data_IF_561475073864
#
_entry.id   IF_561475073864
#
_cell.length_a   1.000
_cell.length_b   1.000
_cell.length_c   1.000
_cell.angle_alpha   90.00
_cell.angle_beta   90.00
_cell.angle_gamma   90.00
#
_symmetry.space_group_name_H-M   'P 1'
#
loop_
_entity.id
_entity.type
_entity.pdbx_description
1 polymer ?
#
# COMPACT_ATOMS: atom_id res chain seq x y z
N UNK A 1 10.25 -10.41 4.79
CA UNK A 1 8.82 -11.56 5.09
C UNK A 1 8.31 -10.19 5.72
N UNK A 2 6.93 -10.73 6.80
CA UNK A 2 5.86 -10.18 7.01
C UNK A 2 6.82 -9.03 8.09
N UNK A 3 7.43 -10.05 9.20
CA UNK A 3 8.00 -9.29 10.25
C UNK A 3 8.66 -8.01 9.69
N UNK A 4 9.36 -8.14 8.66
CA UNK A 4 10.36 -6.76 8.33
C UNK A 4 9.47 -5.54 8.10
N UNK A 5 8.50 -5.71 7.58
CA UNK A 5 7.19 -4.35 7.85
C UNK A 5 6.68 -4.02 8.78
N UNK A 6 6.45 -4.51 9.93
CA UNK A 6 5.72 -4.26 11.11
C UNK A 6 7.32 -4.02 11.74
N UNK A 7 8.35 -4.34 11.90
CA UNK A 7 9.79 -3.52 12.48
C UNK A 7 10.43 -2.17 11.58
N UNK A 8 10.02 -2.19 10.28
CA UNK A 8 10.32 -0.55 9.81
C UNK A 8 8.87 0.28 10.40
N UNK A 9 7.89 -0.09 10.18
CA UNK A 9 6.65 0.63 10.44
C UNK A 9 6.71 1.00 11.84
N UNK A 10 7.19 0.20 13.10
CA UNK A 10 7.51 0.50 14.13
C UNK A 10 8.21 1.61 14.32
N UNK A 11 9.62 1.50 14.04
CA UNK A 11 10.91 1.99 13.77
C UNK A 11 10.16 3.68 13.42
N UNK A 12 9.74 3.56 11.80
CA UNK A 12 9.18 5.31 11.76
C UNK A 12 8.69 5.99 12.81
N UNK A 13 7.39 5.34 13.38
CA UNK A 13 6.36 5.69 14.71
C UNK A 13 7.09 5.89 16.02
N UNK A 14 7.99 5.34 16.25
CA UNK A 14 8.90 5.73 17.57
C UNK A 14 9.87 6.98 17.39
N UNK A 15 9.76 7.20 16.09
CA UNK A 15 10.94 8.18 15.85
C UNK A 15 10.20 9.54 15.53
N UNK A 16 8.46 9.31 15.06
CA UNK A 16 7.78 10.41 15.09
C UNK A 16 7.43 11.32 15.84
N UNK A 17 7.81 12.61 15.75
CA UNK A 17 7.08 13.36 16.99
C UNK A 17 5.97 13.45 17.27
N UNK A 18 5.08 13.12 15.69
CA UNK A 18 3.43 13.08 16.10
C UNK A 18 3.22 11.46 15.21
N UNK A 19 2.96 10.31 15.56
CA UNK A 19 3.10 9.71 15.49
C UNK A 19 1.67 9.32 14.49
N UNK A 20 0.68 9.74 14.99
CA UNK A 20 -1.07 9.58 14.16
C UNK A 20 -0.12 10.56 12.88
N UNK A 21 0.34 11.57 12.57
CA UNK A 21 0.33 12.60 11.56
C UNK A 21 1.19 11.51 10.83
N UNK A 22 2.12 11.01 11.53
CA UNK A 22 3.17 9.72 10.40
C UNK A 22 1.81 8.51 9.69
N UNK A 23 1.23 7.97 10.63
CA UNK A 23 0.92 6.65 9.95
C UNK A 23 0.14 7.41 9.16
N UNK A 24 -0.57 8.27 9.18
CA UNK A 24 -1.49 8.98 8.11
C UNK A 24 -1.04 9.48 6.39
N UNK A 25 0.42 9.84 7.12
CA UNK A 25 1.44 9.72 5.45
C UNK A 25 1.24 8.34 5.19
N UNK A 26 2.20 7.52 5.67
CA UNK A 26 2.13 6.19 5.53
C UNK A 26 1.15 5.35 4.53
N UNK A 27 -0.20 5.69 5.14
CA UNK A 27 -1.21 4.94 4.55
C UNK A 27 -1.81 5.65 3.32
N UNK A 28 -1.49 6.97 3.45
CA UNK A 28 -1.58 8.25 1.81
C UNK A 28 -0.30 7.29 1.19
N UNK A 29 0.79 7.10 1.46
CA UNK A 29 1.76 6.49 0.57
C UNK A 29 1.14 5.37 -0.28
N UNK A 30 0.74 4.06 0.97
CA UNK A 30 0.42 2.63 0.54
C UNK A 30 -0.95 3.18 -0.72
N UNK A 31 -1.71 4.07 -0.13
CA UNK A 31 -2.78 4.05 -1.25
C UNK A 31 -2.63 4.67 -2.44
N UNK A 32 -1.39 5.31 -2.66
CA UNK A 32 -0.94 5.77 -4.29
C UNK A 32 -0.17 4.71 -4.30
N UNK A 33 0.40 3.48 -3.59
CA UNK A 33 1.06 2.52 -4.34
C UNK A 33 -0.20 1.58 -4.85
N UNK A 34 -0.94 1.04 -4.33
CA UNK A 34 -2.02 0.26 -4.36
C UNK A 34 -2.58 1.02 -5.77
N UNK A 35 -3.00 2.25 -5.73
CA UNK A 35 -3.23 3.13 -6.99
C UNK A 35 -2.66 2.73 -8.60
N UNK A 36 -1.87 3.18 -8.29
CA UNK A 36 -0.78 2.07 -9.42
C UNK A 36 -0.60 0.54 -9.61
N UNK A 37 -0.84 -0.37 -8.96
CA UNK A 37 -1.18 -1.62 -9.27
C UNK A 37 -2.41 -1.83 -9.75
N UNK A 38 -3.48 -1.33 -8.96
CA UNK A 38 -4.62 -1.13 -10.18
C UNK A 38 -4.81 -0.83 -11.38
N UNK A 39 -3.88 0.11 -11.40
CA UNK A 39 -3.86 0.81 -12.95
C UNK A 39 -2.90 0.16 -13.63
N UNK A 40 -2.17 -0.56 -13.76
CA UNK A 40 -1.29 -1.50 -14.08
C UNK A 40 -1.94 -3.16 -13.96
N UNK A 41 -2.49 -3.23 -13.28
CA UNK A 41 -3.79 -4.61 -13.50
C UNK A 41 -4.91 -3.99 -14.32
N UNK A 42 -5.62 -3.48 -14.57
CA UNK A 42 -6.24 -2.93 -15.49
C UNK A 42 -5.60 -2.68 -16.99
N UNK A 43 -4.37 -2.60 -17.38
CA UNK A 43 -3.48 -2.42 -18.25
C UNK A 43 -3.14 -3.92 -18.81
N UNK A 44 -2.98 -5.03 -17.81
CA UNK A 44 -2.72 -6.12 -18.15
C UNK A 44 -2.88 -6.81 -19.03
N UNK A 45 -3.60 -7.04 -19.97
CA UNK A 45 -4.23 -7.53 -21.46
C UNK A 45 -3.83 -6.50 -22.74
N UNK A 46 -3.47 -5.35 -22.34
CA UNK A 46 -2.74 -4.39 -23.13
C UNK A 46 -1.31 -4.71 -23.79
N UNK A 47 -1.23 -4.77 -24.97
CA UNK A 47 0.30 -4.90 -25.41
C UNK A 47 0.78 -3.46 -25.73
N UNK A 48 1.25 -3.11 -24.20
CA UNK A 48 1.57 -1.49 -24.26
C UNK A 48 3.67 -1.81 -24.37
N UNK A 49 3.96 -0.72 -24.73
CA UNK A 49 5.81 -0.52 -23.98
C UNK A 49 5.71 -0.27 -22.77
N UNK A 50 6.83 -0.80 -22.64
CA UNK A 50 7.49 -0.32 -20.79
C UNK A 50 7.43 1.16 -20.93
N UNK A 51 7.39 1.68 -21.38
CA UNK A 51 7.08 3.45 -21.43
C UNK A 51 5.91 4.04 -21.69
N UNK A 52 4.89 3.69 -22.51
CA UNK A 52 3.65 3.94 -22.59
C UNK A 52 2.78 3.52 -21.25
N UNK A 53 3.20 2.24 -20.40
CA UNK A 53 2.81 1.85 -19.53
C UNK A 53 3.01 1.93 -18.25
N UNK A 54 4.64 3.20 -18.23
CA UNK A 54 4.76 3.71 -17.14
C UNK A 54 4.17 5.32 -17.00
N UNK A 55 3.92 5.72 -18.24
CA UNK A 55 3.20 7.10 -18.31
C UNK A 55 1.49 6.85 -17.98
N UNK A 56 1.44 5.61 -17.98
CA UNK A 56 -0.10 4.99 -17.95
C UNK A 56 -0.46 5.18 -16.01
N UNK A 57 0.05 4.08 -15.66
CA UNK A 57 0.51 4.37 -14.03
C UNK A 57 0.69 4.97 -13.37
N UNK A 58 1.39 6.13 -14.40
CA UNK A 58 1.88 7.24 -13.56
C UNK A 58 3.35 7.18 -12.59
N UNK A 59 4.33 6.38 -12.88
CA UNK A 59 5.67 5.89 -12.17
C UNK A 59 6.94 6.35 -13.54
N UNK A 60 8.08 6.55 -13.14
CA UNK A 60 9.33 6.50 -14.11
C UNK A 60 9.54 5.35 -14.61
N UNK A 61 9.99 5.34 -15.83
CA UNK A 61 10.37 3.38 -16.59
C UNK A 61 10.87 2.67 -15.76
N UNK A 62 11.71 3.09 -15.33
CA UNK A 62 12.46 2.16 -14.15
C UNK A 62 11.89 1.25 -13.38
N UNK A 63 10.79 2.14 -12.78
CA UNK A 63 9.77 0.98 -11.58
C UNK A 63 9.03 0.75 -12.05
N UNK A 64 8.77 0.35 -13.00
CA UNK A 64 7.67 -0.57 -14.22
C UNK A 64 7.91 -2.08 -14.10
N UNK A 65 9.26 -2.65 -13.83
CA UNK A 65 9.71 -3.87 -13.58
C UNK A 65 9.13 -3.98 -12.01
N UNK A 66 9.34 -3.14 -10.85
CA UNK A 66 9.13 -3.79 -9.27
C UNK A 66 7.31 -3.85 -9.45
N UNK A 67 6.59 -3.28 -10.10
CA UNK A 67 5.12 -3.05 -10.19
C UNK A 67 4.69 -4.14 -10.87
N UNK A 68 5.62 -5.14 -11.88
CA UNK A 68 5.28 -5.79 -12.73
C UNK A 68 5.15 -7.51 -11.45
N UNK A 69 6.40 -7.04 -10.80
CA UNK A 69 6.98 -8.27 -10.03
C UNK A 69 6.18 -8.59 -8.75
N UNK A 70 5.25 -6.92 -8.32
CA UNK A 70 3.82 -7.23 -7.21
C UNK A 70 2.61 -7.61 -7.81
N UNK A 71 2.63 -7.36 -9.11
CA UNK A 71 1.19 -8.14 -9.29
C UNK A 71 1.17 -9.41 -9.84
N UNK A 72 2.51 -10.08 -9.48
CA UNK A 72 2.80 -11.69 -9.10
C UNK A 72 2.34 -12.09 -7.95
N UNK A 73 2.13 -11.22 -6.98
CA UNK A 73 2.00 -11.44 -5.83
C UNK A 73 0.64 -11.09 -4.91
N UNK A 74 0.52 -9.91 -5.75
CA UNK A 74 -1.24 -9.59 -5.63
C UNK A 74 -1.77 -9.59 -6.52
N UNK A 75 -3.01 -10.23 -6.41
CA UNK A 75 -4.15 -10.48 -7.12
C UNK A 75 -5.25 -9.31 -7.41
N UNK A 76 -6.08 -9.30 -8.08
CA UNK A 76 -7.26 -8.73 -8.13
C UNK A 76 -7.97 -8.37 -7.15
N UNK A 77 -8.13 -9.26 -6.25
CA UNK A 77 -8.61 -9.30 -4.77
C UNK A 77 -7.87 -8.97 -3.40
N UNK A 78 -6.56 -9.18 -3.64
CA UNK A 78 -5.66 -8.70 -2.56
C UNK A 78 -5.73 -6.96 -3.13
N UNK A 79 -5.63 -6.77 -4.09
CA UNK A 79 -5.42 -5.32 -4.26
C UNK A 79 -6.95 -4.79 -3.68
N UNK A 80 -8.45 -4.77 -4.12
CA UNK A 80 -9.61 -4.72 -3.83
C UNK A 80 -9.50 -4.51 -1.90
N UNK A 81 -8.83 -5.70 -1.53
CA UNK A 81 -8.85 -6.27 -0.24
C UNK A 81 -7.76 -4.92 0.61
N UNK A 82 -7.12 -4.86 -0.14
CA UNK A 82 -6.36 -3.47 0.42
C UNK A 82 -6.61 -2.52 0.33
N UNK A 83 -7.17 -1.87 -1.14
CA UNK A 83 -8.22 -0.51 -0.75
C UNK A 83 -9.04 -0.51 0.77
N UNK A 84 -9.59 -1.63 0.86
CA UNK A 84 -10.64 -1.78 1.95
C UNK A 84 -9.98 -1.36 3.55
N UNK A 85 -8.75 -2.34 3.43
CA UNK A 85 -8.23 -2.34 4.77
C UNK A 85 -7.33 -0.69 5.32
N UNK A 86 -6.99 0.23 4.05
CA UNK A 86 -6.66 1.64 3.53
C UNK A 86 -7.76 2.23 3.95
N UNK A 87 -8.38 1.98 3.20
CA UNK A 87 -10.14 2.80 3.55
C UNK A 87 -10.41 3.17 5.45
N UNK A 88 -10.48 1.89 5.81
CA UNK A 88 -10.61 1.72 7.57
C UNK A 88 -9.52 2.32 8.11
N UNK A 89 -8.71 2.55 8.12
CA UNK A 89 -7.19 2.85 8.58
C UNK A 89 -6.86 4.23 8.50
N UNK A 90 -7.32 4.99 7.44
CA UNK A 90 -7.86 6.33 7.05
C UNK A 90 -8.87 7.18 7.79
N UNK A 91 -9.92 6.43 7.81
CA UNK A 91 -10.83 6.79 8.58
C UNK A 91 -10.71 6.79 9.85
N UNK A 92 -10.08 5.54 10.74
CA UNK A 92 -9.63 5.37 12.36
C UNK A 92 -9.16 6.65 12.67
N UNK A 93 -7.35 7.15 11.53
CA UNK A 93 -6.53 7.72 11.96
C UNK A 93 -7.14 8.86 11.98
N UNK A 94 -8.05 9.59 10.81
CA UNK A 94 -8.71 10.97 11.24
C UNK A 94 -9.88 11.39 12.36
N UNK A 95 -9.93 9.89 13.28
CA UNK A 95 -11.14 10.78 13.99
C UNK A 95 -12.09 9.98 13.90
N UNK A 96 -12.51 8.96 13.34
CA UNK A 96 -13.36 7.86 13.44
C UNK A 96 -13.35 7.14 14.20
N UNK A 97 -12.54 6.83 14.93
CA UNK A 97 -12.00 6.42 16.51
C UNK A 97 -11.19 6.85 17.05
N UNK A 98 -11.62 6.04 18.56
CA UNK A 98 -10.33 6.32 19.36
C UNK A 98 -8.99 5.60 19.57
N UNK A 99 -9.07 4.45 18.77
CA UNK A 99 -7.57 3.81 18.62
C UNK A 99 -6.19 4.74 18.29
N UNK A 100 -5.64 3.94 18.63
CA UNK A 100 -3.87 4.01 18.99
C UNK A 100 -3.66 3.65 18.16
N UNK A 101 -2.82 4.60 16.91
CA UNK A 101 -1.93 5.29 15.53
C UNK A 101 -1.29 3.33 15.55
N UNK A 102 -0.28 3.63 16.39
CA UNK A 102 0.01 1.92 16.43
C UNK A 102 -0.93 0.88 15.99
N UNK A 103 -1.60 0.27 16.91
CA UNK A 103 -2.54 -0.63 16.75
C UNK A 103 -3.44 -0.45 15.36
N UNK A 104 -3.92 0.64 14.83
CA UNK A 104 -4.41 0.69 13.26
C UNK A 104 -3.16 0.32 12.40
N UNK A 105 -2.56 0.64 12.81
CA UNK A 105 -0.90 0.19 11.64
C UNK A 105 -0.53 -1.31 11.65
N UNK A 106 -0.70 -1.76 12.69
CA UNK A 106 -0.54 -2.72 13.12
C UNK A 106 -1.80 -4.26 12.11
N UNK A 107 -3.06 -3.72 12.55
CA UNK A 107 -4.45 -4.49 11.91
C UNK A 107 -4.00 -4.22 10.37
N UNK A 108 -3.71 -2.87 9.77
CA UNK A 108 -3.42 -2.69 8.44
C UNK A 108 -2.15 -3.40 7.71
N UNK A 109 -1.22 -3.95 8.32
CA UNK A 109 -0.43 -4.00 8.04
C UNK A 109 -0.46 -5.87 7.75
N UNK A 110 -1.40 -6.45 8.65
CA UNK A 110 -1.68 -7.88 8.83
C UNK A 110 -2.67 -7.98 8.08
N UNK A 111 -3.66 -7.57 7.38
CA UNK A 111 -4.86 -7.09 5.95
C UNK A 111 -3.88 -6.96 4.62
N UNK A 112 -3.00 -5.97 4.64
CA UNK A 112 -1.86 -5.68 3.56
C UNK A 112 -1.28 -7.28 3.08
N UNK A 113 -0.93 -8.01 3.57
CA UNK A 113 -0.02 -9.54 3.77
C UNK A 113 -0.45 -10.29 3.23
N UNK A 114 -0.53 -10.85 1.96
CA UNK A 114 -1.31 -11.70 1.20
C UNK A 114 -1.34 -13.51 1.71
N UNK A 115 -2.54 -13.85 1.99
CA UNK A 115 -2.86 -14.67 3.30
C UNK A 115 -1.73 -16.49 2.85
N UNK A 116 -1.03 -16.15 1.53
CA UNK A 116 -0.12 -17.77 1.34
C UNK A 116 1.33 -16.66 0.86
N UNK A 117 1.82 -15.86 2.38
CA UNK A 117 3.15 -15.59 1.77
C UNK A 117 3.74 -15.89 3.28
#
# INVERSE_FOLDING_TARGET
RAGDAFQTVEHLLEQANNPKSEAIKIVAMLNAYFAKLWKLWACRNERLSKKALAGRIGVPPFFVSEYKASLRRYDRTDIERAFSALLAADYELKGGARRDARLVMTLLLRRLTPANS
#
